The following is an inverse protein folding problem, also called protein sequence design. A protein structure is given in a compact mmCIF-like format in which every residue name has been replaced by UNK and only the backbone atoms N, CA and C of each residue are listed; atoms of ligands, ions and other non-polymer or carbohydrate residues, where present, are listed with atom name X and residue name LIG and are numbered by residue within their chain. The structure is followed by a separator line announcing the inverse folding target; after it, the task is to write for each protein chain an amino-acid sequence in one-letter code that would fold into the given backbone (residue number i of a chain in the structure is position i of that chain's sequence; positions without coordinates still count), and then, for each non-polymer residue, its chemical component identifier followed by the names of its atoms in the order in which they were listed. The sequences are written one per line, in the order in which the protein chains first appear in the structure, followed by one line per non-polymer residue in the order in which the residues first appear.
data_IF_053220980562
#
_entry.id   IF_053220980562
#
_cell.length_a   1.000
_cell.length_b   1.000
_cell.length_c   1.000
_cell.angle_alpha   90.00
_cell.angle_beta   90.00
_cell.angle_gamma   90.00
#
_symmetry.space_group_name_H-M   'P 1'
#
loop_
_entity.id
_entity.type
_entity.pdbx_description
1 polymer ?
#
# COMPACT_ATOMS: atom_id res chain seq x y z
N UNK A 1 -1.48 10.76 2.10
CA UNK A 1 -1.31 9.22 1.42
C UNK A 1 -0.57 10.00 0.27
N UNK A 2 -0.57 11.35 -0.07
CA UNK A 2 0.35 11.86 -0.86
C UNK A 2 1.89 12.16 -0.17
N UNK A 3 1.62 12.48 1.59
CA UNK A 3 2.84 12.42 2.13
C UNK A 3 3.72 11.02 1.92
N UNK A 4 3.31 9.93 2.32
CA UNK A 4 3.48 8.93 2.13
C UNK A 4 4.12 8.74 0.71
N UNK A 5 3.59 8.82 -0.01
CA UNK A 5 4.18 8.47 -1.56
C UNK A 5 5.18 9.27 -1.62
N UNK A 6 5.49 10.69 -1.08
CA UNK A 6 6.78 12.19 -1.13
C UNK A 6 7.59 11.30 -0.66
N UNK A 7 8.02 10.53 0.44
CA UNK A 7 8.74 10.23 1.27
C UNK A 7 9.44 8.73 0.43
N UNK A 8 8.14 7.81 -0.25
CA UNK A 8 8.72 7.23 -0.74
C UNK A 8 9.65 7.21 -1.94
N UNK A 9 9.35 8.41 -2.80
CA UNK A 9 9.91 8.68 -3.74
C UNK A 9 10.97 9.58 -3.39
N UNK A 10 11.57 9.94 -2.26
CA UNK A 10 12.65 10.56 -1.94
C UNK A 10 13.69 9.48 -1.68
N UNK A 11 12.69 8.59 -0.79
CA UNK A 11 13.90 6.93 -0.70
C UNK A 11 14.09 6.44 -2.54
N UNK A 12 13.46 6.16 -3.00
CA UNK A 12 13.65 6.08 -4.27
C UNK A 12 14.90 6.69 -4.91
N UNK A 13 14.31 8.12 -5.18
CA UNK A 13 15.82 8.93 -5.80
C UNK A 13 16.81 8.44 -4.90
N UNK A 14 17.11 8.24 -3.70
CA UNK A 14 18.44 8.57 -3.01
C UNK A 14 19.19 6.75 -3.18
N UNK A 15 18.00 5.74 -3.37
CA UNK A 15 18.59 4.81 -3.91
C UNK A 15 19.29 4.56 -5.37
N UNK A 16 18.23 5.33 -6.71
CA UNK A 16 18.45 5.72 -8.05
C UNK A 16 19.98 6.34 -7.72
N UNK A 17 19.84 7.46 -7.09
CA UNK A 17 21.48 8.55 -7.62
C UNK A 17 22.41 7.83 -6.42
N UNK A 18 22.71 6.26 -6.32
CA UNK A 18 23.56 6.25 -5.52
C UNK A 18 23.92 6.47 -4.24
N UNK A 19 23.24 7.56 -3.69
CA UNK A 19 23.48 8.13 -2.42
C UNK A 19 23.11 7.26 -1.04
N UNK A 20 22.31 6.23 -1.07
CA UNK A 20 21.90 5.60 0.07
C UNK A 20 22.99 5.43 1.18
N UNK A 21 23.98 4.46 0.82
CA UNK A 21 24.99 4.45 1.41
C UNK A 21 25.02 5.62 2.73
N UNK A 22 25.22 6.74 2.29
CA UNK A 22 26.00 8.13 2.98
C UNK A 22 25.10 8.24 3.57
N UNK A 23 23.79 8.36 3.30
CA UNK A 23 22.60 9.00 3.78
C UNK A 23 21.26 7.56 4.91
N UNK A 24 22.11 6.42 4.89
CA UNK A 24 21.50 5.56 5.49
C UNK A 24 20.89 5.79 7.05
N UNK A 25 21.70 6.73 7.77
CA UNK A 25 21.04 6.68 9.34
C UNK A 25 19.52 7.78 9.01
N UNK A 26 19.22 8.90 7.75
CA UNK A 26 18.32 9.51 7.88
C UNK A 26 17.67 8.87 6.65
N UNK A 27 17.82 8.50 6.09
CA UNK A 27 16.79 7.01 5.13
C UNK A 27 15.95 6.24 5.98
N UNK A 28 17.10 5.60 7.12
CA UNK A 28 16.09 4.34 7.97
C UNK A 28 15.48 5.20 9.26
N UNK A 29 15.58 5.99 9.64
CA UNK A 29 14.82 7.28 10.37
C UNK A 29 13.40 7.25 9.26
N UNK A 30 13.24 7.76 8.36
CA UNK A 30 12.48 7.94 7.37
C UNK A 30 11.60 6.68 7.08
N UNK A 31 11.88 5.76 6.95
CA UNK A 31 11.37 4.40 6.85
C UNK A 31 10.88 4.12 7.90
N UNK A 32 11.01 4.38 9.15
CA UNK A 32 10.62 3.90 10.16
C UNK A 32 9.11 5.08 10.94
N UNK A 33 9.41 6.66 10.32
CA UNK A 33 8.54 7.00 10.58
C UNK A 33 7.34 6.93 9.41
N UNK A 34 7.70 5.94 8.16
CA UNK A 34 6.94 5.55 7.54
C UNK A 34 5.98 4.71 7.74
N UNK A 35 6.59 3.76 8.42
CA UNK A 35 5.78 2.47 9.19
C UNK A 35 4.89 2.80 9.75
N UNK A 36 4.97 3.83 10.91
CA UNK A 36 3.72 4.31 12.00
C UNK A 36 3.29 5.23 11.08
N UNK A 37 3.21 5.51 10.26
CA UNK A 37 2.28 6.46 9.20
C UNK A 37 1.36 5.96 8.86
N UNK A 38 1.57 4.58 8.13
CA UNK A 38 1.03 3.53 7.41
C UNK A 38 -0.10 2.98 8.79
N UNK A 39 0.56 2.58 9.73
CA UNK A 39 -0.26 2.24 10.54
C UNK A 39 -1.34 2.66 10.76
N UNK A 40 -0.67 4.00 11.48
CA UNK A 40 -2.05 4.95 12.26
C UNK A 40 -3.02 5.48 10.63
N UNK A 41 -2.55 5.45 9.45
CA UNK A 41 -3.15 5.98 8.56
C UNK A 41 -4.90 5.44 7.94
N UNK A 42 -6.04 5.83 7.88
CA UNK A 42 -7.10 5.14 7.23
C UNK A 42 -6.63 4.87 5.38
N UNK A 43 -7.39 3.55 5.31
CA UNK A 43 -7.29 3.29 3.50
C UNK A 43 -8.58 3.32 2.94
N UNK A 44 -9.30 3.97 1.93
CA UNK A 44 -10.93 4.07 1.52
C UNK A 44 -10.75 3.25 0.58
N UNK A 45 -11.69 2.10 0.00
CA UNK A 45 -11.79 1.75 -1.37
C UNK A 45 -13.67 1.86 -1.50
N UNK A 46 -13.48 2.20 -2.85
CA UNK A 46 -15.23 1.76 -3.32
C UNK A 46 -15.74 0.55 -3.26
N UNK A 47 -16.58 0.25 -2.69
CA UNK A 47 -17.36 -0.85 -3.09
C UNK A 47 -18.70 -0.89 -3.47
N UNK A 48 -18.86 -1.31 -4.74
CA UNK A 48 -20.05 -1.83 -5.00
C UNK A 48 -21.26 -2.77 -4.86
N UNK A 49 -22.21 -2.67 -4.02
CA UNK A 49 -22.86 -4.27 -3.57
C UNK A 49 -24.72 -3.90 -3.90
N UNK A 50 -24.79 -4.74 -4.37
CA UNK A 50 -26.95 -5.10 -4.18
C UNK A 50 -27.45 -4.97 -3.17
N UNK A 51 -27.12 -5.97 -1.65
CA UNK A 51 -28.11 -5.52 -1.04
C UNK A 51 -27.61 -5.90 0.65
N UNK A 52 -28.54 -5.08 0.77
CA UNK A 52 -28.00 -5.09 2.63
C UNK A 52 -28.24 -6.22 2.94
N UNK A 53 -29.12 -7.19 2.47
CA UNK A 53 -29.01 -8.90 3.25
C UNK A 53 -27.81 -9.71 2.76
N UNK A 54 -26.93 -9.55 1.74
CA UNK A 54 -26.22 -10.67 1.54
C UNK A 54 -24.57 -9.69 1.60
N UNK A 55 -24.03 -10.01 2.87
CA UNK A 55 -22.51 -8.66 3.17
C UNK A 55 -21.75 -9.44 3.09
N UNK A 56 -21.71 -10.76 2.46
CA UNK A 56 -20.71 -11.78 2.35
C UNK A 56 -19.43 -10.67 1.27
N UNK A 57 -19.80 -10.48 0.06
CA UNK A 57 -18.67 -9.26 -0.73
C UNK A 57 -18.18 -8.37 0.05
N UNK A 58 -19.00 -7.80 0.94
CA UNK A 58 -18.59 -6.88 1.21
C UNK A 58 -17.54 -6.90 2.24
N UNK A 59 -17.74 -8.12 3.24
CA UNK A 59 -16.81 -8.71 4.45
C UNK A 59 -15.58 -9.21 3.69
N UNK A 60 -15.85 -9.98 2.59
CA UNK A 60 -14.46 -10.41 1.37
C UNK A 60 -13.75 -9.17 1.11
N UNK A 61 -14.08 -7.95 0.68
CA UNK A 61 -13.64 -6.88 0.22
C UNK A 61 -12.85 -5.86 1.85
N UNK A 62 -13.53 -6.14 2.65
CA UNK A 62 -13.02 -5.49 3.92
C UNK A 62 -11.59 -6.50 4.16
N UNK A 63 -11.59 -7.74 3.93
CA UNK A 63 -10.55 -8.44 4.60
C UNK A 63 -9.64 -8.01 3.38
N UNK A 64 -9.80 -7.78 2.11
CA UNK A 64 -8.48 -8.02 1.03
C UNK A 64 -8.53 -6.53 0.78
N UNK A 65 -8.84 -5.21 1.34
CA UNK A 65 -8.35 -3.93 1.93
C UNK A 65 -7.48 -4.36 3.61
N UNK A 66 -7.58 -5.30 4.30
CA UNK A 66 -6.54 -5.10 5.68
C UNK A 66 -5.39 -6.20 5.08
N UNK A 67 -5.71 -7.14 3.79
CA UNK A 67 -4.64 -7.67 3.26
C UNK A 67 -3.49 -6.71 2.71
N UNK A 68 -3.96 -5.90 1.86
CA UNK A 68 -3.46 -4.74 0.83
C UNK A 68 -2.76 -4.07 1.77
N UNK A 69 -3.14 -2.97 2.94
CA UNK A 69 -2.55 -2.50 4.11
C UNK A 69 -1.25 -3.15 4.52
N UNK A 70 -1.89 -4.60 5.16
CA UNK A 70 -0.63 -5.29 5.67
C UNK A 70 0.66 -5.74 4.74
N UNK A 71 0.17 -5.78 3.55
CA UNK A 71 1.02 -6.17 2.36
C UNK A 71 2.38 -4.44 2.58
N UNK A 72 1.51 -3.74 2.02
CA UNK A 72 2.18 -2.41 2.27
C UNK A 72 3.12 -2.47 3.34
N UNK A 73 2.54 -2.37 4.73
CA UNK A 73 3.39 -2.69 6.17
C UNK A 73 4.57 -3.69 5.69
N UNK A 74 4.32 -5.02 5.44
CA UNK A 74 5.61 -5.94 5.43
C UNK A 74 6.69 -5.55 4.56
N UNK A 75 5.85 -4.80 3.44
CA UNK A 75 6.85 -4.67 2.37
C UNK A 75 7.83 -3.01 2.90
N UNK A 76 7.48 -2.42 4.05
CA UNK A 76 8.11 -1.07 4.07
C UNK A 76 9.32 -2.19 5.41
N UNK A 77 8.90 -2.92 6.24
CA UNK A 77 9.54 -3.46 7.17
C UNK A 77 10.47 -4.00 6.50
N UNK A 78 10.83 -4.69 5.33
CA UNK A 78 11.76 -5.62 4.34
C UNK A 78 12.57 -4.83 3.77
N UNK A 79 12.42 -3.54 3.83
CA UNK A 79 13.17 -2.23 3.17
C UNK A 79 13.77 -2.00 4.54
N UNK A 80 13.11 -1.75 5.73
CA UNK A 80 13.96 -1.20 7.27
C UNK A 80 14.92 -2.02 7.08
N UNK A 81 14.69 -3.43 6.76
CA UNK A 81 15.23 -4.77 7.34
C UNK A 81 16.87 -4.63 6.17
N UNK A 82 16.58 -4.49 4.51
CA UNK A 82 17.37 -4.24 4.05
C UNK A 82 18.79 -3.46 4.12
N UNK A 83 17.53 -2.06 4.61
CA UNK A 83 18.33 -1.16 5.00
C UNK A 83 20.00 -1.19 6.01
N UNK A 84 19.07 -1.94 7.08
CA UNK A 84 20.13 -1.90 8.22
C UNK A 84 21.22 -3.19 8.04
N UNK A 85 21.04 -3.85 6.91
CA UNK A 85 22.08 -4.85 6.44
C UNK A 85 23.20 -3.89 6.21
N UNK A 86 24.75 -4.51 6.91
CA UNK A 86 25.89 -4.22 5.98
C UNK A 86 26.36 -4.64 4.61
N UNK A 87 25.98 -5.46 3.75
CA UNK A 87 25.69 -5.52 2.34
C UNK A 87 23.95 -5.29 1.91
N UNK A 88 23.38 -4.76 1.41
CA UNK A 88 22.03 -4.13 1.34
C UNK A 88 22.10 -4.09 -0.07
N UNK A 89 21.34 -4.74 -0.09
CA UNK A 89 20.32 -4.77 -1.59
C UNK A 89 19.40 -4.14 -2.27
N UNK A 90 20.16 -2.95 -2.71
CA UNK A 90 19.20 -1.66 -3.47
C UNK A 90 18.49 -1.89 -4.51
N UNK A 91 18.50 -2.99 -5.26
CA UNK A 91 17.92 -3.54 -6.51
C UNK A 91 16.75 -4.04 -5.38
N UNK A 92 16.91 -4.99 -4.66
CA UNK A 92 15.30 -4.96 -3.95
C UNK A 92 14.81 -3.78 -3.79
N UNK A 93 15.45 -3.27 -3.10
CA UNK A 93 14.51 -1.57 -2.20
C UNK A 93 13.59 -0.73 -3.47
N UNK A 94 14.95 -0.67 -4.52
CA UNK A 94 14.04 -0.12 -5.83
C UNK A 94 13.08 -0.78 -6.46
N UNK A 95 13.13 -2.07 -6.40
CA UNK A 95 11.96 -2.92 -6.74
C UNK A 95 10.64 -3.04 -5.63
N UNK A 96 10.35 -2.90 -4.87
CA UNK A 96 9.51 -2.69 -3.68
C UNK A 96 9.07 -1.28 -3.96
N UNK A 97 9.66 -0.17 -3.76
CA UNK A 97 9.65 1.14 -4.16
C UNK A 97 8.67 1.22 -5.22
N UNK A 98 9.10 1.02 -6.43
CA UNK A 98 8.78 1.58 -7.16
C UNK A 98 7.06 0.51 -7.47
N UNK A 99 7.42 -0.50 -7.04
CA UNK A 99 5.95 -1.30 -6.68
C UNK A 99 4.76 -0.74 -5.59
N UNK A 100 5.32 -0.05 -5.08
CA UNK A 100 4.31 0.52 -4.12
C UNK A 100 3.89 1.61 -4.69
N UNK A 101 4.80 2.47 -5.16
CA UNK A 101 4.20 3.90 -6.16
C UNK A 101 3.12 3.53 -7.36
N UNK A 102 3.91 2.48 -8.53
CA UNK A 102 2.93 2.36 -9.35
C UNK A 102 1.66 1.62 -9.15
N UNK A 103 1.45 1.16 -8.38
CA UNK A 103 0.25 0.31 -7.46
C UNK A 103 -0.50 1.38 -6.69
N UNK A 104 -0.34 3.02 -6.64
CA UNK A 104 -0.81 3.87 -5.51
C UNK A 104 -0.72 3.06 -3.80
N UNK A 105 0.03 2.78 -3.74
CA UNK A 105 0.21 2.15 -2.32
C UNK A 105 -0.51 0.63 -2.14
N UNK A 106 -0.78 0.10 -3.07
CA UNK A 106 -1.41 -1.32 -3.32
C UNK A 106 -2.91 -0.95 -3.58
N UNK A 107 -3.54 0.08 -3.43
CA UNK A 107 -4.35 0.97 -3.49
C UNK A 107 -5.33 0.70 -4.86
N UNK A 108 -4.62 0.72 -5.74
CA UNK A 108 -5.48 1.15 -7.01
C UNK A 108 -5.31 -0.84 -7.22
N UNK A 109 -4.85 -1.34 -7.04
CA UNK A 109 -4.75 -2.51 -7.35
C UNK A 109 -5.87 -3.93 -7.24
N UNK A 110 -6.12 -3.02 -5.74
CA UNK A 110 -6.95 -4.17 -5.15
C UNK A 110 -8.86 -3.05 -5.31
N UNK A 111 -8.63 -1.75 -6.24
CA UNK A 111 -9.46 -1.29 -5.94
C UNK A 111 -10.32 -1.79 -7.79
N UNK A 112 -9.04 -1.67 -8.59
CA UNK A 112 -9.56 -2.55 -9.93
C UNK A 112 -9.97 -4.01 -9.78
N UNK A 113 -9.39 -4.86 -9.06
CA UNK A 113 -10.15 -6.28 -8.49
C UNK A 113 -11.94 -5.92 -7.61
N UNK A 114 -11.87 -4.69 -6.73
CA UNK A 114 -13.17 -4.72 -6.80
C UNK A 114 -13.95 -4.51 -7.66
N UNK A 115 -13.73 -3.13 -8.48
CA UNK A 115 -14.35 -2.85 -9.63
C UNK A 115 -15.16 -3.81 -10.44
N UNK A 116 -13.88 -4.77 -10.87
CA UNK A 116 -13.80 -6.29 -11.65
C UNK A 116 -15.25 -7.13 -11.50
N UNK A 117 -15.94 -7.15 -10.33
CA UNK A 117 -16.81 -7.67 -10.07
C UNK A 117 -18.36 -6.81 -10.24
N UNK A 118 -18.92 -7.74 -11.55
CA UNK A 118 -19.89 -6.94 -12.31
C UNK A 118 -21.14 -7.65 -11.50
N UNK A 119 -21.91 -6.95 -11.38
CA UNK A 119 -23.29 -7.80 -11.35
C UNK A 119 -23.98 -8.20 -12.09
N UNK A 120 -24.17 -9.87 -11.85
CA UNK A 120 -24.93 -10.70 -13.46
C UNK A 120 -26.73 -10.62 -13.18
N UNK A 121 -27.14 -10.04 -11.86
CA UNK A 121 -28.44 -9.82 -11.69
C UNK A 121 -28.57 -8.81 -12.16
N UNK A 122 -29.96 -8.58 -12.61
CA UNK A 122 -30.75 -7.43 -13.22
C UNK A 122 -31.03 -6.18 -12.46
N UNK A 123 -29.98 -5.75 -11.08
CA UNK A 123 -30.70 -5.44 -10.11
C UNK A 123 -29.54 -4.31 -9.46
N UNK A 124 -30.77 -3.24 -8.76
CA UNK A 124 -29.62 -1.93 -8.98
C UNK A 124 -28.32 -2.09 -7.52
N UNK A 125 -27.26 -1.37 -8.52
CA UNK A 125 -26.39 -1.19 -7.86
C UNK A 125 -26.17 -0.14 -6.70
N UNK A 126 -25.84 -0.29 -5.59
CA UNK A 126 -25.36 1.06 -4.41
C UNK A 126 -24.15 0.87 -4.13
N UNK A 127 -23.10 2.10 -3.74
CA UNK A 127 -22.04 2.22 -3.98
C UNK A 127 -21.95 2.68 -2.32
N UNK A 128 -20.65 1.89 -1.97
CA UNK A 128 -20.19 2.12 -0.36
C UNK A 128 -18.96 2.61 0.05
N UNK A 129 -18.34 3.39 0.48
CA UNK A 129 -16.85 3.09 1.07
C UNK A 129 -16.50 2.37 2.19
N UNK A 130 -15.35 1.61 2.18
CA UNK A 130 -14.60 0.49 3.22
C UNK A 130 -13.57 1.48 3.20
N UNK A 131 -13.79 1.64 4.66
CA UNK A 131 -12.49 2.11 5.76
C UNK A 131 -11.72 1.50 6.23
N UNK A 132 -10.20 1.44 5.92
CA UNK A 132 -9.73 0.35 6.72
C UNK A 132 -8.37 1.25 7.89
N UNK A 133 -8.84 0.87 8.90
CA UNK A 133 -7.79 1.49 9.54
C UNK A 133 -6.36 0.74 9.80
#
# INVERSE_FOLDING_TARGET
MDEIKTKLQYILNTVQDATLPSNKPIILVTVTELIEEVRNSSFSYKATYYTGKNKAHFYRYICLAKKSKAKLLTDLEEIEYEIRKMNMNEKRISVLLSKMLNTELYTADLQNYIDRWINTTNSQNKKYTLLVK
#
